data_IF_808993967095
#
_entry.id   IF_808993967095
#
_cell.length_a   1.000
_cell.length_b   1.000
_cell.length_c   1.000
_cell.angle_alpha   90.00
_cell.angle_beta   90.00
_cell.angle_gamma   90.00
#
_symmetry.space_group_name_H-M   'P 1'
#
loop_
_entity.id
_entity.type
_entity.pdbx_description
1 polymer ?
#
# COMPACT_ATOMS: atom_id res chain seq x y z
N UNK A 1 -3.64 14.54 -20.80
CA UNK A 1 -2.23 13.95 -19.87
C UNK A 1 -3.48 13.56 -18.47
N UNK A 2 -3.56 12.09 -18.26
CA UNK A 2 -4.27 11.93 -17.24
C UNK A 2 -3.60 12.79 -15.54
N UNK A 3 -4.19 13.30 -14.97
CA UNK A 3 -3.54 13.96 -13.57
C UNK A 3 -2.97 12.25 -12.79
N UNK A 4 -1.93 12.48 -12.51
CA UNK A 4 -1.96 10.80 -11.86
C UNK A 4 -2.08 10.84 -10.25
N UNK A 5 -3.44 10.29 -10.29
CA UNK A 5 -3.28 10.85 -8.85
C UNK A 5 -3.10 10.35 -7.55
N UNK A 6 -3.24 10.38 -6.86
CA UNK A 6 -2.44 10.14 -5.78
C UNK A 6 -2.89 8.17 -4.95
N UNK A 7 -3.53 8.10 -5.40
CA UNK A 7 -4.46 6.32 -5.72
C UNK A 7 -3.38 5.79 -6.52
N UNK A 8 -3.15 6.69 -7.82
CA UNK A 8 -2.09 5.40 -8.92
C UNK A 8 -0.64 5.57 -8.47
N UNK A 9 -0.38 6.55 -7.78
CA UNK A 9 1.64 7.24 -7.16
C UNK A 9 1.44 6.16 -5.71
N UNK A 10 0.05 5.48 -5.06
CA UNK A 10 -0.12 4.39 -4.07
C UNK A 10 -0.02 3.25 -4.65
N UNK A 11 -0.55 2.74 -5.20
CA UNK A 11 -0.29 1.45 -6.25
C UNK A 11 1.11 1.16 -6.96
N UNK A 12 1.68 2.68 -7.41
CA UNK A 12 2.91 2.47 -8.15
C UNK A 12 3.83 2.10 -6.85
N UNK A 13 3.50 2.50 -5.62
CA UNK A 13 4.37 2.75 -4.41
C UNK A 13 4.55 1.08 -4.23
N UNK A 14 3.41 0.66 -3.94
CA UNK A 14 2.94 -0.98 -3.71
C UNK A 14 3.91 -1.57 -3.99
N UNK A 15 3.29 -1.71 -5.87
CA UNK A 15 4.49 -2.72 -6.58
C UNK A 15 5.79 -2.56 -6.67
N UNK A 16 6.01 -1.20 -6.10
CA UNK A 16 7.62 -1.03 -6.41
C UNK A 16 8.01 -1.93 -4.84
N UNK A 17 7.58 -1.32 -3.53
CA UNK A 17 8.10 -2.32 -2.20
C UNK A 17 7.95 -4.04 -2.02
N UNK A 18 7.10 -4.26 -3.00
CA UNK A 18 6.54 -5.71 -2.92
C UNK A 18 7.35 -6.84 -3.63
N UNK A 19 8.07 -5.45 -4.86
CA UNK A 19 8.60 -6.30 -5.63
C UNK A 19 10.12 -6.34 -5.10
N UNK A 20 10.78 -5.34 -4.63
CA UNK A 20 12.19 -5.03 -3.47
C UNK A 20 12.10 -6.33 -2.49
N UNK A 21 10.80 -6.47 -1.36
CA UNK A 21 10.82 -7.14 -0.63
C UNK A 21 11.02 -8.93 -0.88
N UNK A 22 9.97 -9.39 -1.55
CA UNK A 22 9.60 -10.72 -2.19
C UNK A 22 10.47 -11.25 -3.15
N UNK A 23 11.13 -10.61 -4.31
CA UNK A 23 11.29 -11.18 -5.62
C UNK A 23 13.00 -10.65 -5.27
N UNK A 24 13.46 -9.46 -4.93
CA UNK A 24 14.73 -9.21 -4.81
C UNK A 24 15.67 -8.99 -2.98
N UNK A 25 14.35 -9.75 -2.03
CA UNK A 25 15.07 -10.35 -0.74
C UNK A 25 15.49 -8.79 0.11
N UNK A 26 15.30 -7.58 -0.25
CA UNK A 26 15.73 -6.46 0.15
C UNK A 26 15.64 -6.13 1.47
N UNK A 27 16.27 -6.05 2.64
CA UNK A 27 16.08 -5.15 3.59
C UNK A 27 14.96 -4.08 3.61
N UNK A 28 14.35 -3.89 4.25
CA UNK A 28 13.89 -2.06 4.38
C UNK A 28 14.59 -1.16 4.74
N UNK A 29 14.68 -0.26 3.54
CA UNK A 29 15.70 0.93 3.52
C UNK A 29 14.78 1.90 3.94
N UNK A 30 15.48 2.48 5.38
CA UNK A 30 14.63 3.84 6.29
C UNK A 30 15.49 4.94 6.14
N UNK A 31 16.26 5.03 5.68
CA UNK A 31 17.27 6.09 4.91
C UNK A 31 16.31 7.00 4.00
N UNK A 32 15.72 8.18 4.82
CA UNK A 32 14.78 9.23 3.55
C UNK A 32 15.24 9.26 2.19
N UNK A 33 16.83 9.06 1.87
CA UNK A 33 17.15 10.20 1.09
C UNK A 33 17.71 8.76 0.42
N UNK A 34 18.02 7.63 0.56
CA UNK A 34 18.00 6.37 -0.18
C UNK A 34 16.20 6.05 -0.58
N UNK A 35 15.52 5.88 0.59
CA UNK A 35 14.23 5.31 0.01
C UNK A 35 13.44 6.31 -1.16
N UNK A 36 13.77 7.40 -1.33
CA UNK A 36 13.37 8.32 -1.90
C UNK A 36 13.95 7.71 -3.35
N UNK A 37 15.40 7.96 -3.79
CA UNK A 37 15.87 7.21 -4.91
C UNK A 37 15.79 6.06 -5.34
N UNK A 38 15.21 4.96 -4.08
CA UNK A 38 15.22 4.07 -4.53
C UNK A 38 13.68 3.50 -5.50
N UNK A 39 12.49 4.52 -4.34
CA UNK A 39 11.21 4.36 -5.13
C UNK A 39 11.33 5.00 -6.46
N UNK A 40 12.12 6.26 -7.02
CA UNK A 40 11.74 6.85 -7.87
C UNK A 40 12.23 6.62 -9.11
N UNK A 41 13.55 5.70 -8.67
CA UNK A 41 14.37 5.01 -9.68
C UNK A 41 13.52 3.93 -10.24
N UNK A 42 13.05 3.30 -9.48
CA UNK A 42 12.05 1.98 -9.82
C UNK A 42 10.57 2.31 -10.50
N UNK A 43 9.86 3.28 -10.29
CA UNK A 43 8.67 4.16 -11.14
C UNK A 43 8.78 5.61 -11.65
N UNK A 44 9.01 5.71 -12.27
CA UNK A 44 9.16 7.20 -12.40
C UNK A 44 7.56 7.86 -12.40
N UNK A 45 6.53 6.85 -12.09
CA UNK A 45 5.44 7.61 -11.38
C UNK A 45 5.50 7.87 -10.20
N UNK A 46 6.74 7.32 -10.00
CA UNK A 46 6.81 8.05 -7.64
C UNK A 46 7.54 9.03 -7.93
N UNK A 47 8.42 9.46 -8.98
CA UNK A 47 9.66 11.55 -8.94
C UNK A 47 8.51 12.26 -8.48
N UNK A 48 8.68 12.51 -7.69
CA UNK A 48 8.48 13.74 -6.27
C UNK A 48 7.26 13.48 -5.35
N UNK A 49 6.79 12.43 -5.33
CA UNK A 49 5.80 11.44 -4.90
C UNK A 49 6.44 11.57 -3.13
N UNK A 50 7.74 10.90 -2.78
CA UNK A 50 8.12 11.12 -1.29
C UNK A 50 8.10 12.50 -0.70
N UNK A 51 8.77 13.49 -1.57
CA UNK A 51 8.60 14.99 -0.96
C UNK A 51 7.30 15.55 -0.94
N UNK A 52 6.38 14.78 -2.31
CA UNK A 52 4.83 15.33 -1.62
C UNK A 52 4.38 14.68 -0.41
N UNK A 53 4.58 13.66 -0.10
CA UNK A 53 4.25 13.49 1.24
C UNK A 53 4.63 13.82 2.53
N UNK A 54 6.13 14.13 2.35
CA UNK A 54 6.34 14.52 2.94
C UNK A 54 6.09 16.71 3.92
N UNK A 55 5.87 17.06 2.39
CA UNK A 55 4.89 18.29 2.53
C UNK A 55 3.79 18.13 3.32
N UNK A 56 2.99 16.95 3.00
CA UNK A 56 1.78 16.63 2.91
C UNK A 56 1.59 16.66 5.34
N UNK A 57 2.64 15.42 5.28
CA UNK A 57 3.11 15.10 6.51
C UNK A 57 3.31 16.20 7.85
N UNK A 58 4.37 16.59 7.27
CA UNK A 58 5.25 17.70 8.05
C UNK A 58 4.89 18.68 8.21
N UNK A 59 4.25 19.10 9.59
CA UNK A 59 4.06 20.92 9.70
C UNK A 59 5.46 21.60 9.17
N UNK A 60 5.45 23.34 8.81
CA UNK A 60 6.32 23.91 8.41
C UNK A 60 7.18 24.48 9.34
N UNK A 61 6.78 24.49 10.56
CA UNK A 61 6.95 25.55 11.50
C UNK A 61 8.29 24.07 12.46
N UNK A 62 8.43 23.04 11.96
CA UNK A 62 9.03 21.79 13.17
C UNK A 62 10.97 22.90 12.97
N UNK A 63 11.79 22.33 13.97
CA UNK A 63 12.91 22.69 14.13
C UNK A 63 13.85 21.70 13.05
N UNK A 64 14.98 21.70 13.18
CA UNK A 64 15.85 21.04 12.20
C UNK A 64 16.34 19.47 12.23
N UNK A 65 16.59 19.55 13.70
CA UNK A 65 16.40 18.09 14.45
C UNK A 65 15.26 17.37 13.90
N UNK A 66 13.99 17.75 14.48
CA UNK A 66 12.23 17.38 14.30
C UNK A 66 12.18 16.76 12.59
N UNK A 67 13.14 17.61 11.94
CA UNK A 67 12.68 17.62 10.32
C UNK A 67 12.89 15.88 10.12
N UNK A 68 14.55 15.32 10.37
CA UNK A 68 15.06 14.61 10.17
C UNK A 68 14.13 13.15 10.64
N UNK A 69 14.00 13.54 11.86
CA UNK A 69 13.07 12.05 12.54
C UNK A 69 11.65 12.14 11.75
N UNK A 70 11.36 13.43 11.37
CA UNK A 70 9.51 13.35 10.54
C UNK A 70 9.53 13.02 9.24
N UNK A 71 11.14 12.75 8.69
CA UNK A 71 11.53 12.43 7.26
C UNK A 71 11.27 10.54 7.53
N UNK A 72 12.35 10.27 8.17
CA UNK A 72 12.22 8.56 8.55
C UNK A 72 10.66 8.27 9.00
N UNK A 73 9.81 8.92 9.60
CA UNK A 73 8.63 8.73 10.26
C UNK A 73 7.81 8.57 8.35
N UNK A 74 7.96 9.56 7.61
CA UNK A 74 7.45 9.48 6.69
C UNK A 74 7.70 8.47 5.53
N UNK A 75 8.72 7.91 5.67
CA UNK A 75 9.26 6.52 5.16
C UNK A 75 8.62 5.39 5.93
N UNK A 76 8.17 5.22 6.88
CA UNK A 76 7.61 4.32 7.71
C UNK A 76 6.25 4.51 7.50
N UNK A 77 5.58 6.05 7.25
CA UNK A 77 4.21 5.97 6.67
C UNK A 77 4.17 5.17 5.22
N UNK A 78 4.75 5.20 4.40
CA UNK A 78 5.17 4.82 3.13
C UNK A 78 4.80 3.58 2.65
N UNK A 79 5.59 2.68 3.49
CA UNK A 79 5.39 1.09 3.98
C UNK A 79 4.51 0.90 4.75
N UNK A 80 3.46 1.45 5.37
CA UNK A 80 2.11 1.26 6.11
C UNK A 80 1.08 1.29 4.94
N UNK A 81 0.96 2.04 4.13
CA UNK A 81 0.57 2.56 3.29
C UNK A 81 0.01 1.58 2.28
N UNK A 82 1.48 1.06 1.83
CA UNK A 82 1.94 0.03 0.90
C UNK A 82 1.70 -1.16 1.42
N UNK A 83 1.90 -1.79 2.47
CA UNK A 83 1.43 -2.57 3.21
C UNK A 83 -0.03 -2.83 3.28
N UNK A 84 -0.65 -1.97 4.26
CA UNK A 84 -2.21 -2.02 3.52
C UNK A 84 -3.20 -2.12 2.47
N UNK A 85 -2.28 -1.52 1.19
CA UNK A 85 -2.72 -1.60 0.20
C UNK A 85 -2.52 -3.11 -0.18
N UNK A 86 -1.52 -3.66 -0.28
CA UNK A 86 -1.21 -5.06 -0.45
C UNK A 86 -2.17 -6.14 0.35
N UNK A 87 -2.64 -6.08 1.48
CA UNK A 87 -3.14 -6.60 2.40
C UNK A 87 -4.66 -6.70 2.02
N UNK A 88 -4.93 -5.37 2.14
CA UNK A 88 -6.45 -5.12 1.46
C UNK A 88 -6.79 -5.55 0.17
N UNK A 89 -5.89 -5.54 -1.32
CA UNK A 89 -5.87 -5.94 -2.48
C UNK A 89 -5.86 -7.61 -1.88
N UNK A 90 -5.16 -8.02 -1.46
CA UNK A 90 -4.38 -9.34 -1.85
C UNK A 90 -5.42 -10.56 -0.32
N UNK A 91 -5.35 -10.12 0.45
CA UNK A 91 -5.74 -10.68 1.99
C UNK A 91 -7.22 -10.71 2.68
N UNK A 92 -7.43 -9.41 2.39
CA UNK A 92 -8.25 -9.04 3.41
C UNK A 92 -9.99 -9.75 2.73
N UNK A 93 -9.63 -9.21 1.08
CA UNK A 93 -10.93 -9.94 0.81
C UNK A 93 -11.29 -11.20 0.20
N UNK A 94 -10.44 -12.24 0.84
CA UNK A 94 -9.89 -13.44 1.15
C UNK A 94 -10.52 -13.86 2.63
N UNK A 95 -10.23 -13.61 3.56
CA UNK A 95 -10.57 -13.36 4.99
C UNK A 95 -12.08 -13.13 4.88
N UNK A 96 -12.43 -12.00 4.47
CA UNK A 96 -13.79 -11.78 4.63
C UNK A 96 -14.60 -12.41 3.60
N UNK A 97 -14.80 -13.76 2.69
CA UNK A 97 -15.05 -14.22 2.15
C UNK A 97 -14.83 -15.77 3.20
N UNK A 98 -14.22 -15.99 3.32
CA UNK A 98 -13.68 -17.11 4.53
C UNK A 98 -14.81 -16.92 5.81
N UNK A 99 -14.90 -15.94 6.28
CA UNK A 99 -15.50 -15.87 7.41
C UNK A 99 -16.54 -15.49 7.24
N UNK A 100 -17.54 -14.99 5.91
CA UNK A 100 -18.92 -15.36 5.88
C UNK A 100 -19.08 -16.55 5.39
N UNK A 101 -18.37 -17.35 4.75
CA UNK A 101 -18.84 -18.59 4.62
C UNK A 101 -18.87 -20.10 5.80
N UNK A 102 -18.23 -19.43 6.45
CA UNK A 102 -17.98 -20.05 8.06
C UNK A 102 -18.60 -19.47 8.97
N UNK A 103 -19.32 -18.50 8.54
CA UNK A 103 -20.80 -17.93 9.73
C UNK A 103 -22.37 -18.63 8.95
N UNK A 104 -21.95 -19.26 8.02
CA UNK A 104 -23.30 -19.85 7.24
C UNK A 104 -23.83 -18.57 6.02
N UNK A 105 -23.18 -18.05 5.84
CA UNK A 105 -23.58 -17.38 4.45
C UNK A 105 -23.85 -17.66 3.25
N UNK A 106 -24.81 -17.78 2.07
CA UNK A 106 -25.08 -18.17 1.11
C UNK A 106 -23.99 -17.70 0.03
N UNK A 107 -24.13 -18.64 -0.78
CA UNK A 107 -22.94 -18.42 -1.86
C UNK A 107 -23.41 -16.98 -2.80
N UNK A 108 -25.10 -16.75 -2.64
CA UNK A 108 -25.45 -15.31 -3.27
C UNK A 108 -24.71 -14.67 -2.48
N UNK A 109 -24.66 -14.63 -1.01
CA UNK A 109 -24.60 -13.43 -0.31
C UNK A 109 -23.07 -13.23 -0.37
N UNK A 110 -22.00 -14.29 -0.40
CA UNK A 110 -20.61 -14.15 -0.70
C UNK A 110 -19.93 -13.39 -2.10
N UNK A 111 -20.94 -13.74 -3.19
CA UNK A 111 -20.82 -13.22 -4.54
C UNK A 111 -21.32 -11.50 -4.53
N UNK A 112 -22.40 -11.39 -3.67
CA UNK A 112 -22.84 -10.06 -3.27
C UNK A 112 -21.86 -9.61 -2.78
N UNK A 113 -21.18 -9.39 -1.82
CA UNK A 113 -20.06 -9.00 -0.91
C UNK A 113 -18.97 -8.95 -1.83
N UNK A 114 -18.43 -9.82 -2.70
CA UNK A 114 -17.83 -9.73 -3.52
C UNK A 114 -17.55 -8.58 -5.14
N UNK A 115 -19.35 -8.69 -5.71
CA UNK A 115 -19.49 -7.45 -6.43
C UNK A 115 -19.65 -6.35 -6.04
N UNK A 116 -19.61 -5.84 -4.62
CA UNK A 116 -19.67 -4.86 -3.91
C UNK A 116 -17.52 -4.18 -3.09
N UNK A 117 -16.83 -5.35 -3.85
CA UNK A 117 -15.83 -4.69 -3.74
C UNK A 117 -15.19 -5.78 -2.76
N UNK A 118 -15.99 -5.92 -1.50
CA UNK A 118 -15.69 -6.11 -0.04
C UNK A 118 -14.96 -7.26 0.60
N UNK A 119 -14.93 -8.58 -0.62
CA UNK A 119 -14.86 -10.03 -0.54
C UNK A 119 -14.49 -10.32 -2.05
N UNK A 120 -13.85 -11.65 -2.00
CA UNK A 120 -13.36 -12.81 -2.86
C UNK A 120 -15.35 -13.48 -3.39
N UNK A 121 -15.25 -13.79 -4.18
CA UNK A 121 -16.37 -14.59 -4.46
C UNK A 121 -16.33 -15.86 -4.18
N UNK A 122 -17.51 -16.36 -4.40
CA UNK A 122 -17.60 -18.09 -3.27
C UNK A 122 -16.70 -19.09 -4.36
N UNK A 123 -16.53 -19.06 -5.01
CA UNK A 123 -15.41 -19.75 -5.66
C UNK A 123 -14.26 -19.69 -5.25
N UNK A 124 -13.82 -18.66 -5.15
CA UNK A 124 -12.35 -18.42 -4.65
C UNK A 124 -12.36 -18.97 -3.07
N UNK A 125 -13.59 -18.82 -2.41
CA UNK A 125 -13.66 -19.17 -1.10
C UNK A 125 -13.69 -20.65 -0.88
N UNK A 126 -14.09 -21.84 -1.33
CA UNK A 126 -14.04 -23.05 -1.98
C UNK A 126 -12.79 -23.80 -2.13
N UNK A 127 -11.94 -22.51 -3.33
CA UNK A 127 -10.73 -23.55 -3.48
C UNK A 127 -9.17 -23.30 -2.46
N UNK A 128 -10.28 -22.78 -1.27
CA UNK A 128 -8.66 -22.49 0.10
C UNK A 128 -9.38 -23.29 1.16
#
# INVERSE_FOLDING_TARGET
MDDVTFASKVQALTRVLYRRQHQEFANLELDPVKFENIIESADPQLEGFFKYMMNLVIPRERSAHSINEAKKSVVGLCYIIAGFRNKFVNQHKLEVGLYLMASGATWDAVDTMSKLGYSVCANTVENF
#
